data_IF_208208879499
#
_entry.id   IF_208208879499
#
_cell.length_a   1.000
_cell.length_b   1.000
_cell.length_c   1.000
_cell.angle_alpha   90.00
_cell.angle_beta   90.00
_cell.angle_gamma   90.00
#
_symmetry.space_group_name_H-M   'P 1'
#
loop_
_entity.id
_entity.type
_entity.pdbx_description
1 polymer ?
#
# COMPACT_ATOMS: atom_id res chain seq x y z
N UNK A 1 -11.13 26.25 -16.45
CA UNK A 1 -10.34 24.58 -16.84
C UNK A 1 -9.96 24.52 -15.48
N UNK A 2 -10.53 23.18 -14.68
CA UNK A 2 -9.69 22.66 -13.06
C UNK A 2 -8.93 21.32 -13.81
N UNK A 3 -7.76 21.15 -13.20
CA UNK A 3 -7.30 20.10 -13.43
C UNK A 3 -6.88 19.41 -11.89
N UNK A 4 -7.27 18.71 -11.67
CA UNK A 4 -6.67 17.59 -10.70
C UNK A 4 -5.58 16.94 -10.72
N UNK A 5 -4.21 17.33 -9.61
CA UNK A 5 -3.35 16.50 -10.25
C UNK A 5 -3.32 15.87 -9.16
N UNK A 6 -2.52 14.76 -8.95
CA UNK A 6 -1.65 14.24 -7.57
C UNK A 6 -0.55 14.34 -7.44
N UNK A 7 0.36 14.36 -6.08
CA UNK A 7 1.49 14.85 -6.48
C UNK A 7 1.89 14.72 -4.26
N UNK A 8 2.78 14.41 -4.67
CA UNK A 8 3.58 14.25 -3.18
C UNK A 8 4.49 15.17 -2.61
N UNK A 9 4.44 15.55 -2.20
CA UNK A 9 5.04 16.72 -0.82
C UNK A 9 6.13 16.09 -0.56
N UNK A 10 7.64 16.49 -0.97
CA UNK A 10 8.60 15.95 -0.15
C UNK A 10 9.52 17.18 0.54
N UNK A 11 8.60 17.48 1.43
CA UNK A 11 8.84 18.46 2.50
C UNK A 11 9.73 19.77 1.79
N UNK A 12 9.57 20.01 0.13
CA UNK A 12 10.21 21.28 -0.48
C UNK A 12 9.21 21.82 -1.46
N UNK A 13 8.91 20.44 -2.15
CA UNK A 13 8.19 20.81 -2.93
C UNK A 13 7.22 19.71 -3.27
N UNK A 14 5.47 20.23 -4.27
CA UNK A 14 5.16 19.09 -4.54
C UNK A 14 5.53 18.11 -6.08
N UNK A 15 5.86 17.16 -5.80
CA UNK A 15 5.93 16.60 -6.96
C UNK A 15 5.00 15.76 -8.09
N UNK A 16 4.39 16.18 -9.19
CA UNK A 16 3.45 15.55 -9.76
C UNK A 16 3.63 14.06 -9.64
N UNK A 17 2.77 13.34 -9.63
CA UNK A 17 3.10 11.55 -9.88
C UNK A 17 3.37 11.38 -10.99
N UNK A 18 2.04 12.43 -11.86
CA UNK A 18 2.39 12.03 -13.58
C UNK A 18 3.17 13.10 -14.14
N UNK A 19 3.74 13.16 -15.18
CA UNK A 19 4.01 14.61 -15.92
C UNK A 19 3.04 15.46 -16.21
N UNK A 20 3.34 16.88 -15.72
CA UNK A 20 2.79 17.97 -16.15
C UNK A 20 2.97 18.72 -17.36
N UNK A 21 2.26 18.76 -18.46
CA UNK A 21 2.55 19.64 -19.54
C UNK A 21 1.64 20.56 -19.80
N UNK A 22 2.58 22.02 -18.81
CA UNK A 22 2.02 23.15 -18.69
C UNK A 22 3.38 24.41 -19.71
N UNK A 23 2.67 25.02 -20.14
CA UNK A 23 3.65 26.00 -21.27
C UNK A 23 4.39 27.15 -20.19
N UNK A 24 5.58 27.36 -20.16
CA UNK A 24 6.43 28.04 -19.45
C UNK A 24 5.65 29.13 -19.26
N UNK A 25 5.62 30.17 -17.69
CA UNK A 25 4.90 30.78 -17.54
C UNK A 25 3.78 31.22 -17.39
N UNK A 26 2.68 29.80 -17.34
CA UNK A 26 1.62 29.68 -16.81
C UNK A 26 1.43 29.92 -15.12
N UNK A 27 0.51 31.05 -15.24
CA UNK A 27 0.31 31.25 -13.98
C UNK A 27 -0.65 30.35 -13.84
N UNK A 28 -0.86 29.07 -12.22
CA UNK A 28 -2.04 28.78 -11.68
C UNK A 28 -2.10 29.35 -10.24
N UNK A 29 -3.05 28.48 -10.12
CA UNK A 29 -3.60 28.65 -8.80
C UNK A 29 -4.27 27.43 -8.13
N UNK A 30 -3.20 26.98 -7.07
CA UNK A 30 -3.11 25.56 -6.52
C UNK A 30 -4.68 25.21 -5.66
N UNK A 31 -5.28 24.15 -4.95
CA UNK A 31 -5.97 24.24 -3.73
C UNK A 31 -5.26 22.89 -3.34
N UNK A 32 -4.70 22.84 -2.36
CA UNK A 32 -4.14 21.52 -1.89
C UNK A 32 -5.01 20.90 -0.79
N UNK A 33 -5.23 19.53 -1.08
CA UNK A 33 -6.18 18.68 -0.28
C UNK A 33 -5.22 16.92 0.35
N UNK A 34 -5.65 17.28 1.66
CA UNK A 34 -4.64 16.26 2.62
C UNK A 34 -5.57 14.86 2.08
N UNK A 35 -5.09 13.59 1.35
CA UNK A 35 -5.48 12.60 1.25
C UNK A 35 -4.61 11.73 2.49
N UNK A 36 -5.80 10.92 3.31
CA UNK A 36 -4.82 10.01 4.10
C UNK A 36 -4.21 8.86 3.81
N UNK A 37 -2.99 9.24 3.83
CA UNK A 37 -1.89 7.69 3.33
C UNK A 37 -2.42 6.78 3.74
N UNK A 38 -3.09 5.52 2.94
CA UNK A 38 -3.01 4.14 3.40
C UNK A 38 -1.73 3.55 3.63
N UNK A 39 -1.51 3.87 4.91
CA UNK A 39 -0.10 3.52 5.88
C UNK A 39 0.33 2.23 5.38
N UNK A 40 1.44 1.76 4.64
CA UNK A 40 1.51 0.18 3.83
C UNK A 40 1.50 -0.33 5.07
N UNK A 41 0.20 -1.33 5.46
CA UNK A 41 -0.47 -2.19 6.34
C UNK A 41 0.75 -3.45 6.69
N UNK A 42 1.71 -2.88 8.10
CA UNK A 42 2.42 -4.03 8.13
C UNK A 42 2.08 -5.03 8.07
N UNK A 43 2.38 -6.66 7.14
CA UNK A 43 1.95 -7.91 7.17
C UNK A 43 1.79 -8.23 8.87
N UNK A 44 2.40 -8.67 9.36
CA UNK A 44 1.97 -8.87 10.86
C UNK A 44 1.69 -8.02 11.59
N UNK A 45 1.39 -7.06 11.63
CA UNK A 45 0.46 -5.98 12.29
C UNK A 45 -1.44 -6.86 11.75
N UNK A 46 -1.78 -6.70 10.41
CA UNK A 46 -2.42 -7.28 9.24
C UNK A 46 -2.42 -8.72 10.31
N UNK A 47 -1.69 -9.45 10.33
CA UNK A 47 -1.99 -10.96 10.62
C UNK A 47 -2.29 -11.09 11.98
N UNK A 48 -1.77 -10.69 12.85
CA UNK A 48 -2.58 -10.39 14.33
C UNK A 48 -4.17 -9.53 14.74
N UNK A 49 -3.94 -8.74 13.70
CA UNK A 49 -5.43 -8.19 12.93
C UNK A 49 -6.18 -9.10 13.18
N UNK A 50 -6.02 -10.03 12.26
CA UNK A 50 -7.24 -11.33 11.59
C UNK A 50 -7.19 -12.66 13.14
N UNK A 51 -6.85 -12.04 13.90
CA UNK A 51 -7.00 -13.16 15.07
C UNK A 51 -6.89 -14.76 14.72
N UNK A 52 -5.79 -15.34 13.99
CA UNK A 52 -5.80 -16.31 12.76
C UNK A 52 -5.87 -17.43 14.33
N UNK A 53 -6.78 -18.57 14.14
CA UNK A 53 -6.70 -19.47 14.84
C UNK A 53 -5.93 -20.48 14.36
N UNK A 54 -4.89 -21.13 15.08
CA UNK A 54 -4.38 -22.17 14.27
C UNK A 54 -3.82 -23.44 15.66
N UNK A 55 -3.91 -24.54 15.10
CA UNK A 55 -3.19 -25.89 16.05
C UNK A 55 -1.25 -25.37 16.67
N UNK A 56 -1.41 -25.49 17.78
CA UNK A 56 0.15 -25.15 18.26
C UNK A 56 1.23 -25.85 17.62
N UNK A 57 1.76 -27.11 16.98
CA UNK A 57 1.82 -27.52 15.64
C UNK A 57 2.32 -26.88 14.45
N UNK A 58 1.39 -25.67 14.14
CA UNK A 58 1.15 -25.49 12.49
C UNK A 58 2.90 -25.20 11.85
N UNK A 59 3.68 -24.06 12.89
CA UNK A 59 5.09 -24.18 12.19
C UNK A 59 5.54 -24.77 11.96
N UNK A 60 5.30 -26.55 12.99
CA UNK A 60 6.50 -27.57 12.82
C UNK A 60 5.89 -28.58 11.77
N UNK A 61 4.28 -28.21 11.32
CA UNK A 61 3.95 -28.97 9.95
C UNK A 61 3.39 -28.16 8.79
N UNK A 62 4.23 -27.39 8.51
CA UNK A 62 3.97 -26.28 7.08
C UNK A 62 3.40 -27.27 5.98
N UNK A 63 4.27 -27.92 5.95
CA UNK A 63 3.92 -28.94 4.73
C UNK A 63 2.99 -29.49 4.12
N UNK A 64 2.27 -30.09 5.67
CA UNK A 64 1.15 -31.30 5.98
C UNK A 64 -0.36 -30.09 6.03
N UNK A 65 -0.02 -29.28 6.50
CA UNK A 65 -0.92 -28.31 6.58
C UNK A 65 -1.10 -27.15 5.24
N UNK A 66 -0.24 -27.09 4.77
CA UNK A 66 -0.36 -26.77 2.96
C UNK A 66 -0.66 -27.25 2.03
N UNK A 67 0.74 -28.45 1.70
CA UNK A 67 0.06 -29.52 1.05
C UNK A 67 -0.35 -30.59 1.13
N UNK A 68 -0.99 -30.68 2.19
CA UNK A 68 -1.67 -32.21 2.82
C UNK A 68 -0.35 -33.34 2.82
N UNK A 69 -0.87 -34.34 3.62
CA UNK A 69 0.25 -35.40 3.81
C UNK A 69 0.32 -36.56 2.66
N UNK A 70 1.38 -36.15 2.04
CA UNK A 70 1.58 -37.55 1.18
C UNK A 70 2.15 -38.77 1.21
N UNK A 71 0.99 -39.54 2.18
CA UNK A 71 0.53 -40.77 2.24
C UNK A 71 -0.24 -41.38 1.47
N UNK A 72 -0.53 -41.60 0.10
CA UNK A 72 -0.85 -42.47 -0.86
C UNK A 72 0.55 -42.84 -1.65
N UNK A 73 0.90 -43.77 -1.66
CA UNK A 73 1.86 -44.79 -2.00
C UNK A 73 1.59 -46.30 -1.98
#
# INVERSE_FOLDING_TARGET
MNLMIEAIYDGKAFLPVEPLFLRPDTRVKISVMTTESEQPASFLKVARSLELDGPEDWSAKLDEYLYGDKRTG
#
